data_IF_361097419716
#
_entry.id   IF_361097419716
#
_cell.length_a   1.000
_cell.length_b   1.000
_cell.length_c   1.000
_cell.angle_alpha   90.00
_cell.angle_beta   90.00
_cell.angle_gamma   90.00
#
_symmetry.space_group_name_H-M   'P 1'
#
loop_
_entity.id
_entity.type
_entity.pdbx_description
1 polymer ?
#
# COMPACT_ATOMS: atom_id res chain seq x y z
N UNK A 1 58.09 -15.22 67.51
CA UNK A 1 56.40 -15.09 68.36
C UNK A 1 55.74 -14.27 67.26
N UNK A 2 55.31 -14.87 66.04
CA UNK A 2 54.60 -14.02 65.10
C UNK A 2 53.14 -13.80 64.95
N UNK A 3 52.54 -13.01 65.43
CA UNK A 3 51.14 -12.24 65.38
C UNK A 3 50.88 -12.18 63.79
N UNK A 4 49.80 -13.60 63.73
CA UNK A 4 48.94 -13.03 62.02
C UNK A 4 47.90 -12.48 62.33
N UNK A 5 48.00 -11.06 61.70
CA UNK A 5 46.36 -10.07 61.31
C UNK A 5 46.11 -10.47 60.59
N UNK A 6 44.63 -11.23 60.98
CA UNK A 6 43.29 -11.56 60.14
C UNK A 6 42.87 -10.01 59.59
N UNK A 7 42.74 -9.66 58.30
CA UNK A 7 42.32 -8.57 57.72
C UNK A 7 40.82 -8.74 57.54
N UNK A 8 39.55 -8.54 58.02
CA UNK A 8 38.41 -8.83 57.51
C UNK A 8 37.99 -7.50 56.28
N UNK A 9 38.14 -8.70 54.99
CA UNK A 9 37.42 -8.01 53.65
C UNK A 9 36.12 -8.07 54.22
N UNK A 10 35.33 -7.04 53.97
CA UNK A 10 34.05 -6.64 53.71
C UNK A 10 33.69 -6.67 52.64
N UNK A 11 33.02 -7.70 51.91
CA UNK A 11 32.16 -7.97 50.82
C UNK A 11 30.94 -7.28 50.62
N UNK A 12 30.78 -6.49 50.03
CA UNK A 12 29.81 -5.41 49.45
C UNK A 12 29.18 -5.85 48.59
N UNK A 13 28.14 -6.35 49.29
CA UNK A 13 26.73 -7.12 48.03
C UNK A 13 26.43 -6.07 47.29
N UNK A 14 26.79 -5.71 46.12
CA UNK A 14 26.38 -4.83 45.61
C UNK A 14 25.29 -5.51 44.76
N UNK A 15 23.97 -4.78 45.07
CA UNK A 15 22.93 -5.17 44.43
C UNK A 15 22.47 -4.37 43.33
N UNK A 16 22.25 -5.32 42.68
CA UNK A 16 22.11 -4.48 41.08
C UNK A 16 20.98 -4.53 40.93
N UNK A 17 19.96 -3.65 41.63
CA UNK A 17 19.02 -3.88 40.42
C UNK A 17 18.54 -3.62 39.25
N UNK A 18 18.71 -4.58 38.81
CA UNK A 18 17.95 -4.38 37.14
C UNK A 18 16.63 -4.14 36.82
N UNK A 19 16.55 -2.80 37.07
CA UNK A 19 15.05 -2.54 36.45
C UNK A 19 15.02 -2.35 34.91
N UNK A 20 14.28 -4.13 34.81
CA UNK A 20 13.45 -4.20 33.64
C UNK A 20 12.49 -3.55 33.75
N UNK A 21 13.25 -2.71 32.59
CA UNK A 21 11.64 -1.49 32.04
C UNK A 21 11.04 -2.86 31.03
N UNK A 22 9.80 -3.04 31.76
CA UNK A 22 8.84 -3.84 30.84
C UNK A 22 8.29 -2.75 30.24
N UNK A 23 8.90 -2.60 28.76
CA UNK A 23 8.31 -1.60 28.17
C UNK A 23 6.83 -2.47 27.69
N UNK A 24 6.05 -2.59 28.14
CA UNK A 24 4.61 -2.62 27.88
C UNK A 24 4.35 -2.05 26.80
N UNK A 25 4.50 -2.46 25.73
CA UNK A 25 4.18 -2.69 24.42
C UNK A 25 2.92 -3.02 24.52
N UNK A 26 2.03 -1.86 24.68
CA UNK A 26 0.49 -1.93 24.86
C UNK A 26 0.56 -2.26 23.49
N UNK A 27 0.25 -3.05 22.86
CA UNK A 27 -0.42 -3.54 21.23
C UNK A 27 -1.28 -2.90 21.20
N UNK A 28 -1.08 -1.76 20.87
CA UNK A 28 -2.29 -0.62 20.50
C UNK A 28 -2.68 -1.35 19.07
N UNK A 29 -3.61 -2.26 19.01
CA UNK A 29 -4.66 -3.42 18.13
C UNK A 29 -5.87 -2.32 17.86
N UNK A 30 -6.25 -1.69 16.85
CA UNK A 30 -7.12 -0.94 16.82
C UNK A 30 -6.69 0.50 16.62
N UNK A 31 -5.68 1.18 16.79
CA UNK A 31 -5.26 2.37 16.45
C UNK A 31 -5.90 2.80 15.23
N UNK A 32 -6.29 3.85 14.90
CA UNK A 32 -7.37 4.53 13.87
C UNK A 32 -7.24 5.20 13.47
N UNK A 33 -6.79 6.28 12.69
CA UNK A 33 -6.31 7.74 11.63
C UNK A 33 -7.86 7.95 10.88
N UNK A 34 -8.37 8.59 11.10
CA UNK A 34 -9.49 8.73 10.57
C UNK A 34 -9.10 10.07 9.55
N UNK A 35 -9.27 9.98 8.32
CA UNK A 35 -9.46 11.35 7.22
C UNK A 35 -9.99 12.07 7.51
N UNK A 36 -9.96 13.67 7.38
CA UNK A 36 -10.79 14.57 7.91
C UNK A 36 -11.04 14.68 6.77
N UNK A 37 -12.86 15.46 6.40
CA UNK A 37 -13.40 15.32 5.65
C UNK A 37 -14.04 14.32 5.04
N UNK A 38 -15.15 14.63 3.91
CA UNK A 38 -15.73 13.39 2.58
C UNK A 38 -15.45 13.82 1.30
N UNK A 39 -15.17 12.66 0.10
CA UNK A 39 -14.87 13.05 -1.14
C UNK A 39 -15.74 12.14 -1.71
N UNK A 40 -16.27 12.41 -3.45
CA UNK A 40 -16.65 11.86 -4.08
C UNK A 40 -16.32 10.25 -4.28
N UNK A 41 -15.50 10.23 -4.28
CA UNK A 41 -14.56 8.79 -4.75
C UNK A 41 -14.11 7.96 -3.87
N UNK A 42 -13.82 6.69 -3.40
CA UNK A 42 -13.30 5.94 -2.46
C UNK A 42 -12.48 5.75 -2.27
N UNK A 43 -11.48 5.34 -1.27
CA UNK A 43 -10.15 5.49 -1.08
C UNK A 43 -9.26 4.23 -1.87
N UNK A 44 -8.59 4.43 -2.90
CA UNK A 44 -7.84 3.43 -3.90
C UNK A 44 -6.61 3.02 -3.05
N UNK A 45 -5.94 3.79 -2.36
CA UNK A 45 -4.54 3.36 -1.82
C UNK A 45 -3.87 4.75 -0.86
N UNK A 46 -3.09 4.21 -0.11
CA UNK A 46 -2.10 5.15 0.78
C UNK A 46 -0.61 4.99 0.61
N UNK A 47 -0.07 5.92 0.98
CA UNK A 47 1.28 6.08 1.28
C UNK A 47 1.98 6.47 2.36
N UNK A 48 2.79 6.00 3.16
CA UNK A 48 3.04 6.54 4.68
C UNK A 48 4.48 6.95 4.96
N UNK A 49 4.84 7.72 5.07
CA UNK A 49 6.03 7.83 6.00
C UNK A 49 6.30 8.19 7.29
N UNK A 50 7.08 8.59 8.44
CA UNK A 50 7.11 8.53 9.23
C UNK A 50 6.32 9.97 9.91
N UNK A 51 5.97 11.22 8.89
CA UNK A 51 5.48 11.96 9.58
C UNK A 51 4.05 12.29 8.70
N UNK A 52 4.21 12.25 7.70
CA UNK A 52 2.98 12.05 6.41
C UNK A 52 2.32 10.81 5.85
N UNK A 53 1.18 11.19 5.66
CA UNK A 53 0.11 10.17 4.59
C UNK A 53 -0.05 10.76 3.53
N UNK A 54 -0.06 10.41 2.64
CA UNK A 54 -0.39 10.44 0.74
C UNK A 54 -2.29 9.69 0.65
N UNK A 55 -3.08 10.14 0.60
CA UNK A 55 -4.06 9.41 0.30
C UNK A 55 -4.20 9.23 -1.13
N UNK A 56 -4.80 8.47 -2.13
CA UNK A 56 -5.15 8.39 -3.74
C UNK A 56 -6.57 8.29 -3.42
N UNK A 57 -7.72 9.08 -3.57
CA UNK A 57 -8.93 8.71 -3.92
C UNK A 57 -8.77 8.41 -5.33
N UNK A 58 -9.84 8.16 -5.80
CA UNK A 58 -10.43 7.91 -7.37
C UNK A 58 -10.35 9.33 -7.91
N UNK A 59 -10.24 10.86 -7.35
CA UNK A 59 -10.46 12.03 -8.06
C UNK A 59 -9.68 12.82 -6.82
N UNK A 60 -9.05 12.70 -5.99
CA UNK A 60 -8.40 13.52 -5.35
C UNK A 60 -7.26 12.98 -4.93
N UNK A 61 -5.84 13.24 -4.50
CA UNK A 61 -4.85 13.20 -3.68
C UNK A 61 -4.94 14.08 -2.64
N UNK A 62 -4.84 13.56 -1.55
CA UNK A 62 -4.53 14.33 -0.01
C UNK A 62 -3.60 13.99 0.62
N UNK A 63 -2.69 14.84 0.98
CA UNK A 63 -1.40 14.86 2.16
C UNK A 63 -1.96 15.29 3.26
N UNK A 64 -1.85 14.47 4.30
CA UNK A 64 -2.51 14.49 5.60
C UNK A 64 -1.02 14.57 6.72
N UNK A 65 -0.94 15.05 8.11
CA UNK A 65 -0.09 14.55 8.85
C UNK A 65 -0.51 13.10 9.57
N UNK A 66 -0.05 12.89 10.60
CA UNK A 66 0.02 11.58 11.32
C UNK A 66 -1.17 11.41 11.73
N UNK A 67 -2.08 12.41 11.99
CA UNK A 67 -3.16 12.55 12.81
C UNK A 67 -4.60 12.73 11.75
N UNK A 68 -4.36 12.19 10.24
CA UNK A 68 -5.53 12.44 9.54
C UNK A 68 -5.89 13.70 8.68
N UNK A 69 -4.92 15.06 9.85
CA UNK A 69 -5.60 16.23 9.45
C UNK A 69 -5.06 16.66 8.30
N UNK A 70 -5.86 17.66 6.81
CA UNK A 70 -5.25 17.74 5.99
C UNK A 70 -4.12 19.38 6.05
N UNK A 71 -3.26 18.51 4.66
CA UNK A 71 -1.69 19.22 5.08
C UNK A 71 -2.10 20.27 3.66
N UNK A 72 -2.61 19.25 2.39
CA UNK A 72 -2.98 19.48 1.21
C UNK A 72 -4.11 18.98 0.67
N UNK A 73 -4.39 19.08 -0.82
CA UNK A 73 -5.66 18.49 -1.01
C UNK A 73 -5.58 18.66 -2.24
N UNK A 74 -5.87 17.95 -3.58
CA UNK A 74 -5.93 18.21 -4.98
C UNK A 74 -6.79 17.62 -5.84
N UNK A 75 -7.77 18.10 -6.27
CA UNK A 75 -8.47 17.77 -7.23
C UNK A 75 -7.86 16.98 -8.67
N UNK A 76 -7.73 15.41 -8.94
CA UNK A 76 -7.00 15.23 -9.96
C UNK A 76 -7.96 14.53 -10.79
N UNK A 77 -7.90 14.55 -12.43
CA UNK A 77 -8.71 14.28 -13.59
C UNK A 77 -8.12 12.38 -13.18
N UNK A 78 -9.48 12.40 -14.06
CA UNK A 78 -8.92 10.40 -14.58
C UNK A 78 -9.54 9.84 -13.26
N UNK A 79 -9.35 8.11 -13.14
CA UNK A 79 -9.04 7.50 -11.80
C UNK A 79 -8.39 7.00 -11.43
N UNK A 80 -7.92 7.95 -10.30
CA UNK A 80 -6.29 7.50 -9.45
C UNK A 80 -6.41 6.07 -8.88
N UNK A 81 -5.36 5.45 -8.75
CA UNK A 81 -5.31 4.16 -8.31
C UNK A 81 -4.10 3.86 -7.87
N UNK A 82 -3.43 2.86 -7.36
CA UNK A 82 -2.08 2.75 -6.34
C UNK A 82 -1.42 3.87 -6.51
N UNK A 83 -0.59 4.38 -5.06
CA UNK A 83 0.57 5.08 -5.18
C UNK A 83 1.47 4.58 -4.56
N UNK A 84 2.54 5.65 -4.65
CA UNK A 84 3.90 5.30 -4.14
C UNK A 84 5.05 6.65 -3.77
N UNK A 85 5.56 7.39 -2.77
CA UNK A 85 6.26 8.66 -3.13
C UNK A 85 7.99 8.18 -3.31
N UNK A 86 8.68 8.45 -3.83
CA UNK A 86 9.59 8.00 -4.42
C UNK A 86 10.36 9.83 -4.87
N UNK A 87 11.79 9.78 -4.08
CA UNK A 87 12.33 10.88 -4.17
C UNK A 87 11.70 12.30 -4.78
N UNK A 88 10.48 12.17 -3.31
CA UNK A 88 10.30 13.69 -3.36
C UNK A 88 8.83 13.95 -4.02
N UNK A 89 8.34 12.49 -4.97
CA UNK A 89 7.41 13.05 -5.99
C UNK A 89 6.35 11.89 -5.86
N UNK A 90 5.50 12.13 -5.59
CA UNK A 90 4.17 11.18 -5.84
C UNK A 90 3.87 10.69 -6.50
N UNK A 91 3.65 8.97 -7.15
CA UNK A 91 3.50 8.70 -8.47
C UNK A 91 2.51 8.15 -8.07
N UNK A 92 1.23 8.28 -8.87
CA UNK A 92 -0.07 7.20 -9.23
C UNK A 92 -0.36 6.39 -10.65
N UNK A 93 -0.98 5.40 -10.51
CA UNK A 93 -1.68 4.60 -11.47
C UNK A 93 -3.05 5.30 -12.39
N UNK A 94 -3.77 5.90 -13.03
CA UNK A 94 -4.46 6.51 -13.46
C UNK A 94 -4.89 5.66 -14.84
N UNK A 95 -6.37 5.65 -14.62
CA UNK A 95 -7.07 4.83 -16.01
C UNK A 95 -7.54 6.74 -16.58
N UNK A 96 -7.40 7.13 -17.74
CA UNK A 96 -7.75 7.66 -18.14
C UNK A 96 -9.29 7.07 -18.89
N UNK A 97 -10.28 7.79 -18.32
CA UNK A 97 -11.76 8.14 -19.51
C UNK A 97 -11.88 9.22 -20.16
N UNK A 98 -11.58 8.56 -21.48
CA UNK A 98 -12.02 9.44 -22.52
C UNK A 98 -13.59 10.12 -22.22
N UNK A 99 -13.74 10.96 -21.86
CA UNK A 99 -15.01 11.56 -21.17
C UNK A 99 -16.23 10.62 -21.13
N UNK A 100 -16.33 9.21 -20.84
CA UNK A 100 -16.90 8.44 -20.36
C UNK A 100 -17.37 8.13 -18.59
N UNK A 101 -18.72 8.12 -18.90
CA UNK A 101 -19.40 8.10 -17.02
C UNK A 101 -18.07 6.90 -16.66
N UNK A 102 -18.22 7.27 -14.92
CA UNK A 102 -17.65 6.06 -14.09
C UNK A 102 -17.84 4.61 -14.26
N UNK A 103 -16.68 3.70 -14.58
CA UNK A 103 -17.34 2.29 -14.34
C UNK A 103 -17.36 1.61 -15.85
N UNK A 104 -17.40 2.10 -16.75
CA UNK A 104 -17.04 1.44 -18.21
C UNK A 104 -15.99 1.31 -18.67
N UNK A 105 -16.01 -0.19 -18.91
CA UNK A 105 -14.39 -0.56 -19.69
C UNK A 105 -14.66 -0.21 -20.84
N UNK A 106 -14.20 0.68 -21.55
CA UNK A 106 -14.00 1.12 -22.74
C UNK A 106 -12.88 0.62 -23.53
N UNK A 107 -12.77 0.24 -24.37
CA UNK A 107 -11.59 -0.53 -25.23
C UNK A 107 -10.17 0.82 -24.75
N UNK A 108 -10.55 1.68 -25.30
CA UNK A 108 -10.20 3.25 -25.11
C UNK A 108 -9.18 3.18 -23.67
N UNK A 109 -9.39 3.11 -23.06
CA UNK A 109 -8.44 3.18 -21.60
C UNK A 109 -7.41 2.43 -21.58
N UNK A 110 -6.59 4.07 -21.73
CA UNK A 110 -5.20 3.55 -21.39
C UNK A 110 -4.87 3.94 -19.61
N UNK A 111 -3.81 2.99 -19.36
CA UNK A 111 -3.04 2.98 -18.58
C UNK A 111 -2.09 4.44 -18.38
N UNK A 112 -2.44 5.23 -17.48
CA UNK A 112 -1.13 6.32 -17.15
C UNK A 112 -0.74 6.19 -15.99
N UNK A 113 0.89 7.10 -15.67
CA UNK A 113 1.24 7.23 -14.73
C UNK A 113 1.10 8.83 -14.22
N UNK A 114 0.65 8.99 -13.35
CA UNK A 114 0.75 10.97 -12.77
C UNK A 114 1.69 11.12 -11.85
N UNK A 115 2.40 11.95 -12.23
CA UNK A 115 3.86 12.27 -11.22
C UNK A 115 3.47 13.86 -11.13
N UNK A 116 3.49 13.95 -9.52
CA UNK A 116 2.79 14.81 -8.59
C UNK A 116 3.93 15.33 -7.88
N UNK A 117 4.36 16.35 -7.77
CA UNK A 117 5.22 17.09 -6.67
C UNK A 117 4.54 16.47 -4.74
N UNK A 118 5.28 15.92 -4.11
CA UNK A 118 4.98 15.25 -2.70
C UNK A 118 4.22 16.08 -1.78
N UNK A 119 4.72 17.43 -1.83
CA UNK A 119 4.34 18.30 -0.78
C UNK A 119 3.55 19.29 -1.14
N UNK A 120 3.11 19.56 -2.17
CA UNK A 120 2.07 20.09 -3.02
C UNK A 120 0.88 19.84 -3.80
N UNK A 121 0.91 18.61 -4.08
CA UNK A 121 0.54 17.80 -5.24
C UNK A 121 -0.05 18.34 -6.27
N UNK A 122 0.94 19.09 -6.55
CA UNK A 122 0.88 19.93 -7.99
C UNK A 122 1.60 18.83 -9.50
N UNK A 123 0.65 18.58 -10.49
CA UNK A 123 1.18 17.75 -11.52
C UNK A 123 2.31 18.33 -12.23
N UNK A 124 3.45 17.25 -11.92
CA UNK A 124 4.65 17.73 -12.41
C UNK A 124 4.38 17.03 -14.57
N UNK A 125 3.64 15.80 -14.64
CA UNK A 125 3.76 15.24 -15.74
C UNK A 125 2.67 13.92 -15.41
N UNK A 126 2.09 13.46 -16.72
CA UNK A 126 0.96 12.29 -17.20
C UNK A 126 1.51 11.93 -18.07
N UNK A 127 2.50 10.34 -17.72
CA UNK A 127 3.24 9.37 -18.54
C UNK A 127 1.72 8.47 -19.16
N UNK A 128 1.75 8.37 -20.63
CA UNK A 128 0.81 7.53 -21.02
C UNK A 128 1.60 6.42 -21.44
N UNK A 129 1.09 4.85 -21.23
CA UNK A 129 1.72 3.66 -21.17
C UNK A 129 0.94 3.41 -22.20
N UNK A 130 1.25 2.34 -23.16
CA UNK A 130 1.33 2.21 -24.57
C UNK A 130 0.01 0.23 -23.91
N UNK A 131 -0.78 0.74 -23.21
CA UNK A 131 -1.15 -0.60 -22.43
C UNK A 131 -2.69 -0.16 -22.00
N UNK A 132 -3.78 -0.81 -22.95
CA UNK A 132 -4.88 -0.95 -23.21
C UNK A 132 -5.52 -2.30 -21.93
N UNK A 133 -5.49 -1.03 -20.74
CA UNK A 133 -6.16 -1.81 -19.70
C UNK A 133 -6.52 -1.12 -18.62
N UNK A 134 -7.18 -1.38 -17.26
CA UNK A 134 -7.65 -1.03 -16.16
C UNK A 134 -6.15 -0.62 -15.19
N UNK A 135 -5.44 0.37 -14.87
CA UNK A 135 -4.77 0.46 -13.78
C UNK A 135 -5.85 0.27 -12.57
N UNK A 136 -5.08 -0.84 -11.27
CA UNK A 136 -5.99 -1.08 -10.20
C UNK A 136 -4.84 -0.57 -9.14
N UNK A 137 -2.94 -0.87 -9.79
CA UNK A 137 -2.13 -0.16 -8.67
C UNK A 137 -0.87 -0.10 -9.09
N UNK A 138 -0.14 0.47 -8.02
CA UNK A 138 1.35 0.74 -8.69
C UNK A 138 2.13 0.84 -7.73
N UNK A 139 3.76 0.26 -8.26
CA UNK A 139 4.59 -0.18 -7.32
C UNK A 139 6.14 0.50 -7.87
N UNK A 140 7.46 0.76 -7.14
CA UNK A 140 8.41 0.72 -7.77
C UNK A 140 9.12 -0.62 -7.34
N UNK A 141 10.16 -0.89 -8.69
CA UNK A 141 11.20 -1.68 -8.15
C UNK A 141 12.37 -1.88 -7.91
N UNK A 142 13.51 -2.06 -7.78
CA UNK A 142 14.92 -1.45 -7.44
C UNK A 142 15.27 -0.76 -8.45
N UNK A 143 15.29 -1.22 -9.62
CA UNK A 143 16.05 -1.22 -10.48
C UNK A 143 15.52 0.37 -11.00
N UNK A 144 14.77 0.86 -10.72
CA UNK A 144 13.64 2.21 -10.94
C UNK A 144 12.48 1.70 -12.09
N UNK A 145 12.54 0.42 -12.47
CA UNK A 145 11.52 0.21 -13.44
C UNK A 145 10.09 -0.05 -12.16
N UNK A 146 9.06 -0.56 -12.89
CA UNK A 146 7.87 -0.37 -11.96
C UNK A 146 6.79 -1.89 -12.46
N UNK A 147 5.84 -1.93 -11.66
CA UNK A 147 4.48 -2.45 -11.99
C UNK A 147 3.71 -1.78 -11.62
N UNK A 148 2.80 -2.42 -12.52
CA UNK A 148 0.96 -2.03 -12.71
C UNK A 148 0.04 -3.07 -12.49
N UNK A 149 -0.29 -3.06 -11.72
CA UNK A 149 -1.56 -4.08 -11.13
C UNK A 149 -2.45 -3.76 -11.91
N UNK A 150 -3.64 -4.99 -12.20
CA UNK A 150 -4.46 -4.45 -13.05
C UNK A 150 -6.06 -4.98 -12.93
N UNK A 151 -7.16 -4.31 -12.80
CA UNK A 151 -8.34 -5.02 -12.60
C UNK A 151 -8.56 -5.73 -13.71
N UNK A 152 -9.71 -6.33 -13.25
CA UNK A 152 -10.08 -7.93 -14.19
C UNK A 152 -10.19 -7.97 -15.58
N UNK A 153 -9.98 -8.06 -16.41
CA UNK A 153 -9.85 -7.77 -18.02
C UNK A 153 -11.04 -9.13 -18.42
N UNK A 154 -11.93 -8.48 -19.79
CA UNK A 154 -12.57 -9.71 -19.99
C UNK A 154 -12.08 -10.83 -20.48
N UNK A 155 -10.57 -10.81 -21.05
CA UNK A 155 -9.71 -11.70 -21.86
C UNK A 155 -9.03 -13.06 -20.81
N UNK A 156 -9.22 -12.42 -19.44
CA UNK A 156 -8.57 -12.93 -18.18
C UNK A 156 -9.48 -14.59 -17.79
N UNK A 157 -9.28 -15.60 -17.28
CA UNK A 157 -9.88 -16.65 -16.99
C UNK A 157 -10.32 -16.03 -15.41
N UNK A 158 -11.49 -16.60 -14.80
CA UNK A 158 -12.31 -15.94 -13.76
C UNK A 158 -11.10 -15.93 -12.32
N UNK A 159 -10.18 -16.91 -12.73
CA UNK A 159 -9.31 -17.07 -11.72
C UNK A 159 -7.82 -16.79 -11.68
N UNK A 160 -7.53 -15.52 -12.81
CA UNK A 160 -7.09 -15.13 -13.41
C UNK A 160 -6.77 -14.06 -13.27
N UNK A 161 -5.44 -13.44 -12.55
CA UNK A 161 -5.16 -11.70 -12.34
C UNK A 161 -3.81 -11.49 -13.11
N UNK A 162 -3.44 -10.25 -13.64
CA UNK A 162 -2.58 -9.78 -14.58
C UNK A 162 -1.88 -8.47 -13.80
N UNK A 163 -0.77 -8.13 -14.09
CA UNK A 163 -0.26 -6.77 -13.74
C UNK A 163 1.48 -6.92 -14.87
N UNK A 164 1.24 -5.56 -15.22
CA UNK A 164 3.10 -5.31 -16.08
C UNK A 164 4.00 -4.89 -15.64
N UNK A 165 5.06 -5.26 -16.36
CA UNK A 165 6.32 -4.95 -15.51
C UNK A 165 6.80 -3.96 -16.95
N UNK A 166 7.11 -2.84 -16.22
CA UNK A 166 7.47 -1.84 -17.29
C UNK A 166 8.83 -0.85 -16.53
N UNK A 167 9.05 -0.46 -17.72
CA UNK A 167 10.69 0.39 -17.48
C UNK A 167 10.39 1.83 -16.84
N UNK A 168 11.71 1.84 -16.19
CA UNK A 168 11.99 3.19 -15.94
C UNK A 168 12.09 4.56 -17.46
N UNK A 169 11.90 3.78 -18.06
CA UNK A 169 11.72 4.99 -19.75
C UNK A 169 9.95 4.67 -20.02
N UNK A 170 9.05 3.83 -19.24
CA UNK A 170 7.44 4.39 -18.87
C UNK A 170 6.75 2.87 -20.43
N UNK A 171 8.23 2.40 -21.10
CA UNK A 171 7.48 1.17 -22.63
C UNK A 171 7.42 -0.16 -21.31
N UNK A 172 6.39 -0.99 -21.94
CA UNK A 172 5.60 -2.28 -20.69
C UNK A 172 7.47 -3.22 -21.37
N UNK A 173 7.89 -3.75 -21.11
CA UNK A 173 8.60 -4.73 -20.64
C UNK A 173 8.03 -6.32 -20.40
N UNK A 174 7.00 -6.73 -19.73
CA UNK A 174 6.13 -7.83 -20.04
C UNK A 174 5.01 -7.82 -19.30
N UNK A 175 3.87 -8.42 -20.21
CA UNK A 175 2.65 -8.69 -19.20
C UNK A 175 3.03 -9.70 -17.98
N UNK A 176 2.42 -10.53 -17.14
CA UNK A 176 2.38 -11.54 -15.99
C UNK A 176 1.20 -11.62 -15.56
N UNK A 177 0.92 -12.83 -15.47
CA UNK A 177 -0.92 -13.57 -15.63
C UNK A 177 -0.68 -14.39 -14.59
N UNK A 178 -1.08 -14.39 -13.31
CA UNK A 178 -1.22 -15.44 -12.11
C UNK A 178 -2.49 -15.86 -11.91
N UNK A 179 -2.64 -17.03 -11.64
CA UNK A 179 -3.58 -18.19 -11.78
C UNK A 179 -3.66 -18.50 -10.45
N UNK A 180 -4.56 -17.35 -9.99
CA UNK A 180 -5.06 -17.88 -8.42
C UNK A 180 -6.00 -19.29 -7.80
N UNK A 181 -6.08 -20.07 -9.01
CA UNK A 181 -6.80 -21.46 -8.67
C UNK A 181 -8.59 -21.13 -8.24
N UNK A 182 -8.86 -19.83 -8.19
CA UNK A 182 -10.10 -19.76 -7.77
C UNK A 182 -10.93 -18.10 -7.86
N UNK A 183 -11.59 -17.87 -8.32
CA UNK A 183 -12.34 -16.82 -8.69
C UNK A 183 -12.27 -15.41 -8.26
N UNK A 184 -12.49 -14.41 -8.86
CA UNK A 184 -12.18 -13.47 -8.13
C UNK A 184 -13.09 -12.02 -8.76
N UNK A 185 -13.49 -11.27 -7.79
CA UNK A 185 -14.69 -10.24 -8.74
C UNK A 185 -13.61 -9.13 -9.54
N UNK A 186 -12.68 -8.86 -8.87
CA UNK A 186 -11.87 -7.62 -9.59
C UNK A 186 -10.52 -8.14 -9.25
N UNK A 187 -9.35 -7.37 -10.04
CA UNK A 187 -8.04 -7.71 -10.29
C UNK A 187 -6.87 -7.80 -8.90
N UNK A 188 -6.16 -6.66 -9.27
CA UNK A 188 -5.01 -6.60 -8.32
C UNK A 188 -5.55 -4.75 -7.93
N UNK A 189 -5.75 -4.62 -6.91
CA UNK A 189 -6.03 -3.23 -6.48
C UNK A 189 -5.23 -2.59 -5.15
N UNK A 190 -3.71 -3.18 -4.80
CA UNK A 190 -2.58 -2.69 -4.64
C UNK A 190 -1.56 -3.83 -4.31
N UNK A 191 -0.35 -3.13 -4.65
CA UNK A 191 1.01 -3.99 -4.90
C UNK A 191 1.74 -3.14 -3.79
N UNK A 192 2.77 -4.05 -3.14
CA UNK A 192 3.26 -3.17 -2.20
C UNK A 192 4.53 -4.00 -2.85
N UNK A 193 5.94 -3.47 -2.39
CA UNK A 193 6.76 -4.02 -2.37
C UNK A 193 7.79 -4.07 -1.08
N UNK A 194 8.40 -4.78 -0.51
CA UNK A 194 9.19 -5.18 0.68
C UNK A 194 10.38 -5.75 1.01
N UNK A 195 11.24 -5.31 0.54
CA UNK A 195 12.59 -5.70 0.38
C UNK A 195 13.07 -6.49 -1.07
N UNK A 196 13.31 -7.83 -0.75
CA UNK A 196 12.85 -8.96 -1.50
C UNK A 196 11.38 -9.45 -2.35
N UNK A 197 10.51 -9.41 -1.61
CA UNK A 197 9.52 -9.62 -1.89
C UNK A 197 8.49 -8.46 -2.53
N UNK A 198 7.44 -9.22 -3.35
CA UNK A 198 6.37 -7.95 -3.86
C UNK A 198 4.83 -9.24 -3.37
N UNK A 199 3.75 -8.31 -2.76
CA UNK A 199 2.47 -8.39 -2.34
C UNK A 199 1.70 -7.38 -2.97
N UNK A 200 0.55 -8.41 -3.82
CA UNK A 200 -0.42 -8.65 -4.52
C UNK A 200 -1.75 -8.50 -3.79
N UNK A 201 -2.06 -7.59 -3.29
CA UNK A 201 -3.73 -7.69 -2.80
C UNK A 201 -4.38 -7.72 -3.74
N UNK A 202 -5.11 -8.75 -3.92
CA UNK A 202 -6.65 -9.19 -4.88
C UNK A 202 -8.04 -8.82 -3.96
N UNK A 203 -8.74 -7.66 -4.64
CA UNK A 203 -10.03 -7.50 -4.60
C UNK A 203 -10.92 -8.50 -4.56
N UNK A 204 -11.34 -9.30 -2.70
CA UNK A 204 -11.99 -9.81 -2.38
C UNK A 204 -11.42 -11.70 -2.43
N UNK A 205 -10.18 -11.34 -2.98
CA UNK A 205 -9.11 -12.42 -2.97
C UNK A 205 -7.83 -12.75 -2.28
N UNK A 206 -7.44 -13.82 -2.25
CA UNK A 206 -5.63 -14.24 -1.62
C UNK A 206 -4.66 -12.52 -1.74
N UNK A 207 -3.62 -12.66 -0.50
CA UNK A 207 -2.68 -11.76 -0.82
C UNK A 207 -1.73 -12.57 -1.30
N UNK A 208 -1.19 -12.19 -2.70
CA UNK A 208 0.25 -13.47 -3.24
C UNK A 208 1.34 -12.83 -2.97
N UNK A 209 2.24 -13.57 -2.65
CA UNK A 209 3.97 -13.11 -2.66
C UNK A 209 4.17 -13.94 -3.74
N UNK A 210 5.36 -12.52 -4.30
CA UNK A 210 5.95 -13.01 -5.81
C UNK A 210 7.77 -12.48 -4.82
N UNK A 211 8.46 -13.17 -5.67
CA UNK A 211 9.62 -13.28 -5.73
C UNK A 211 10.05 -11.67 -6.43
N UNK A 212 10.56 -10.48 -5.96
CA UNK A 212 10.78 -9.42 -6.70
C UNK A 212 11.63 -9.22 -7.96
N UNK A 213 12.96 -10.61 -7.72
CA UNK A 213 13.47 -10.92 -9.35
C UNK A 213 12.94 -11.47 -10.50
N UNK A 214 12.14 -13.09 -9.88
CA UNK A 214 11.77 -13.65 -11.09
C UNK A 214 10.18 -13.54 -11.50
N UNK A 215 9.30 -12.97 -10.22
CA UNK A 215 7.77 -12.82 -10.11
C UNK A 215 7.08 -13.97 -10.00
N UNK A 216 7.93 -14.98 -9.64
CA UNK A 216 7.28 -16.35 -9.02
C UNK A 216 6.61 -16.35 -7.93
N UNK A 217 5.40 -16.90 -7.88
CA UNK A 217 4.29 -17.04 -6.37
C UNK A 217 4.87 -17.84 -5.54
N UNK A 218 5.63 -17.33 -4.55
CA UNK A 218 6.04 -17.58 -3.56
C UNK A 218 5.53 -17.99 -2.18
N UNK A 219 4.61 -17.84 -2.33
CA UNK A 219 3.31 -17.63 -0.79
C UNK A 219 1.98 -17.24 -1.19
N UNK A 220 0.94 -17.41 -0.40
CA UNK A 220 -0.45 -17.46 -0.76
C UNK A 220 -1.12 -17.11 0.55
N UNK A 221 -1.98 -16.14 0.68
CA UNK A 221 -2.09 -15.87 2.37
C UNK A 221 -3.76 -15.51 1.97
N UNK A 222 -4.15 -15.72 3.76
CA UNK A 222 -5.82 -15.05 3.61
C UNK A 222 -6.07 -13.81 3.12
N UNK A 223 -7.06 -12.98 2.72
CA UNK A 223 -7.41 -11.78 2.79
C UNK A 223 -6.86 -11.23 3.97
N UNK A 224 -5.95 -10.15 4.33
CA UNK A 224 -5.57 -9.23 5.20
C UNK A 224 -6.27 -7.81 5.06
N UNK A 225 -7.16 -7.97 4.42
CA UNK A 225 -8.21 -6.21 4.02
C UNK A 225 -6.89 -5.67 3.33
N UNK A 226 -6.86 -4.11 3.39
CA UNK A 226 -6.24 -3.14 2.58
C UNK A 226 -6.11 -3.51 1.05
N UNK A 227 -7.35 -3.85 0.78
CA UNK A 227 -7.66 -3.64 -0.73
C UNK A 227 -8.05 -2.00 -0.96
N UNK A 228 -7.99 -1.82 -0.15
CA UNK A 228 -8.41 0.24 -0.21
C UNK A 228 -7.12 1.01 0.02
N UNK A 229 -6.07 0.37 0.34
CA UNK A 229 -4.82 0.59 0.65
C UNK A 229 -4.27 -0.18 1.98
N UNK A 230 -2.50 -0.12 1.63
CA UNK A 230 -1.86 -0.94 2.55
C UNK A 230 -0.77 0.19 2.80
N UNK A 231 -0.07 0.14 4.17
CA UNK A 231 1.36 0.66 4.31
C UNK A 231 1.56 -0.30 5.74
N UNK A 232 3.27 -0.57 5.54
CA UNK A 232 3.70 -1.44 6.41
C UNK A 232 4.61 -0.30 7.66
N UNK A 233 4.48 -0.53 8.81
CA UNK A 233 5.61 0.41 9.60
C UNK A 233 5.74 -0.62 10.58
N UNK A 234 7.13 -1.21 10.67
CA UNK A 234 7.85 -2.28 11.30
C UNK A 234 7.14 -3.48 11.70
N UNK A 235 6.45 -4.04 12.62
CA UNK A 235 5.62 -5.19 13.18
C UNK A 235 3.94 -4.97 12.49
N UNK A 236 3.92 -3.98 12.28
CA UNK A 236 2.17 -3.17 12.39
C UNK A 236 2.06 -3.07 10.62
N UNK A 237 1.08 -3.23 10.47
CA UNK A 237 -0.04 -2.76 8.99
C UNK A 237 -0.89 -1.95 9.16
N UNK A 238 -1.30 -0.77 8.51
CA UNK A 238 -2.15 -0.20 8.49
C UNK A 238 -2.80 -0.36 7.25
N UNK A 239 -4.35 -0.92 7.26
CA UNK A 239 -5.06 -0.88 6.09
C UNK A 239 -5.89 -0.15 6.12
N UNK A 240 -6.58 0.44 4.95
CA UNK A 240 -7.12 1.27 4.53
C UNK A 240 -8.70 0.78 4.37
N UNK A 241 -9.59 1.92 4.71
CA UNK A 241 -11.20 1.52 5.06
C UNK A 241 -12.20 2.85 3.93
N UNK A 242 -12.94 2.29 3.57
CA UNK A 242 -13.74 3.74 2.71
C UNK A 242 -15.25 3.74 3.78
N UNK A 243 -15.97 3.75 4.26
CA UNK A 243 -17.68 3.91 3.87
C UNK A 243 -18.28 4.76 3.57
N UNK A 244 -18.98 4.82 2.47
CA UNK A 244 -19.74 5.69 1.82
C UNK A 244 -21.36 6.37 2.92
N UNK A 245 -21.04 7.41 3.11
CA UNK A 245 -22.35 8.37 3.72
C UNK A 245 -23.86 7.81 3.48
N UNK A 246 -24.13 7.50 4.53
CA UNK A 246 -25.96 7.48 4.06
C UNK A 246 -26.62 8.52 3.26
N UNK A 247 -26.59 9.86 3.79
CA UNK A 247 -27.26 11.06 3.14
C UNK A 247 -26.02 12.16 2.59
N UNK A 248 -24.99 11.63 2.44
CA UNK A 248 -23.82 12.71 1.17
C UNK A 248 -23.98 12.34 0.36
N UNK A 249 -23.73 10.52 0.13
CA UNK A 249 -23.39 9.68 -0.60
C UNK A 249 -21.83 10.02 -1.13
N UNK A 250 -21.19 10.41 -0.25
CA UNK A 250 -19.42 10.71 -0.25
C UNK A 250 -19.14 9.31 0.71
N UNK A 251 -17.84 9.44 0.51
CA UNK A 251 -16.79 8.66 1.18
C UNK A 251 -16.05 9.26 2.79
N UNK A 252 -16.09 8.66 3.40
CA UNK A 252 -15.18 8.77 4.41
C UNK A 252 -14.05 7.58 4.33
N UNK A 253 -12.77 7.94 4.45
CA UNK A 253 -12.02 7.08 4.96
C UNK A 253 -11.01 6.97 6.40
N UNK A 254 -10.40 5.69 6.63
CA UNK A 254 -9.70 5.92 7.53
C UNK A 254 -8.30 4.86 7.30
N UNK A 255 -7.74 4.66 8.04
CA UNK A 255 -6.62 3.72 8.28
C UNK A 255 -6.62 2.64 9.98
N UNK A 256 -6.50 1.42 9.63
CA UNK A 256 -7.11 0.79 10.76
C UNK A 256 -5.32 0.02 10.77
N UNK A 257 -4.74 -0.17 12.36
CA UNK A 257 -3.47 -0.41 12.27
C UNK A 257 -3.74 -1.54 12.82
N UNK A 258 -3.05 -2.51 12.32
CA UNK A 258 -2.93 -4.27 12.72
C UNK A 258 -1.53 -4.99 13.26
N UNK A 259 -1.95 -6.18 13.62
CA UNK A 259 -0.26 -6.90 13.54
C UNK A 259 -0.18 -7.02 12.18
N UNK A 260 1.38 -6.97 11.74
CA UNK A 260 1.82 -7.66 10.04
C UNK A 260 1.94 -9.13 10.54
N UNK A 261 0.91 -9.45 10.15
CA UNK A 261 1.53 -11.51 10.37
C UNK A 261 0.44 -11.97 8.88
N UNK A 262 1.52 -12.64 8.15
CA UNK A 262 0.83 -14.06 7.05
C UNK A 262 0.40 -14.69 7.66
N UNK A 263 -1.07 -15.18 7.58
CA UNK A 263 -1.64 -16.18 7.62
C UNK A 263 -1.58 -17.19 6.04
N UNK A 264 -1.13 -18.07 6.42
CA UNK A 264 -0.90 -19.31 5.19
C UNK A 264 -2.98 -19.38 4.73
N UNK A 265 -2.68 -19.44 3.48
CA UNK A 265 -4.22 -19.46 2.78
C UNK A 265 -4.45 -20.93 3.10
N UNK A 266 -5.69 -21.64 3.70
CA UNK A 266 -5.53 -22.80 2.83
C UNK A 266 -5.72 -23.50 1.31
N UNK A 267 -4.90 -24.27 1.21
CA UNK A 267 -4.97 -24.77 -0.41
C UNK A 267 -6.66 -24.73 -1.26
#
# INVERSE_FOLDING_TARGET
MNEVRFSKKTIGFVLTLATAAVLSTCCAEGQTIELEGEYPGHLQDVWMSSNTIWWAHTQYLVKTDRNGRIVRKAEVGGHHAGCEVKDGRLYSAVCAFNGEPRGKTTPDCHVMIGEYDAETLARIDMHVLDINDRAGSFCFLEDGSFLVGCLRHPSLKPTEVKFHHVGKDYRLIKTHVVDLGKSVKMGIEVIRRFGDDIYLFIYGGPVMKLDAKTFAVTGRYRSYGGQTGFAREGDFAWTGQSKKGESSGQWRSKLIRKPFVWNAAEP
#
